data_IF_927892784381
#
_entry.id   IF_927892784381
#
_cell.length_a   1.000
_cell.length_b   1.000
_cell.length_c   1.000
_cell.angle_alpha   90.00
_cell.angle_beta   90.00
_cell.angle_gamma   90.00
#
_symmetry.space_group_name_H-M   'P 1'
#
loop_
_entity.id
_entity.type
_entity.pdbx_description
1 polymer ?
#
# COMPACT_ATOMS: atom_id res chain seq x y z
N UNK A 1 -10.28 -33.75 0.63
CA UNK A 1 -8.87 -32.99 0.30
C UNK A 1 -7.85 -32.91 1.42
N UNK A 2 -6.86 -33.91 1.50
CA UNK A 2 -6.12 -33.90 2.27
C UNK A 2 -5.20 -32.90 2.87
N UNK A 3 -5.13 -32.39 4.12
CA UNK A 3 -4.44 -31.30 4.51
C UNK A 3 -3.10 -31.64 4.50
N UNK A 4 -2.75 -31.06 3.38
CA UNK A 4 -0.85 -30.79 3.18
C UNK A 4 -0.70 -30.90 4.53
N UNK A 5 0.23 -31.37 5.23
CA UNK A 5 1.07 -31.05 6.38
C UNK A 5 1.81 -29.53 6.70
N UNK A 6 1.20 -28.65 7.42
CA UNK A 6 1.76 -27.40 7.69
C UNK A 6 3.12 -27.21 7.66
N UNK A 7 4.03 -28.39 8.19
CA UNK A 7 5.25 -28.07 7.71
C UNK A 7 5.72 -28.68 6.74
N UNK A 8 5.22 -28.86 5.59
CA UNK A 8 5.45 -29.05 3.95
C UNK A 8 5.41 -27.80 2.98
N UNK A 9 4.64 -26.96 3.52
CA UNK A 9 4.64 -25.82 2.95
C UNK A 9 5.09 -24.53 3.53
N UNK A 10 5.19 -24.66 4.93
CA UNK A 10 6.25 -23.52 5.43
C UNK A 10 7.34 -24.10 4.91
N UNK A 11 8.40 -24.97 4.90
CA UNK A 11 9.24 -25.50 4.63
C UNK A 11 9.58 -24.90 3.12
N UNK A 12 8.28 -25.18 2.12
CA UNK A 12 8.33 -24.76 0.61
C UNK A 12 8.15 -22.78 0.50
N UNK A 13 7.43 -22.51 1.35
CA UNK A 13 7.67 -21.20 1.59
C UNK A 13 8.97 -20.53 1.98
N UNK A 14 9.38 -21.16 2.92
CA UNK A 14 11.19 -20.49 3.33
C UNK A 14 12.00 -20.57 2.22
N UNK A 15 12.00 -21.73 1.24
CA UNK A 15 12.95 -22.11 0.20
C UNK A 15 12.41 -21.22 -0.86
N UNK A 16 11.66 -20.72 -1.36
CA UNK A 16 10.80 -20.09 -2.01
C UNK A 16 11.59 -18.20 -1.71
N UNK A 17 11.07 -17.97 -0.70
CA UNK A 17 11.29 -16.65 -0.13
C UNK A 17 13.02 -16.53 -0.24
N UNK A 18 13.63 -17.69 0.70
CA UNK A 18 15.33 -17.23 0.81
C UNK A 18 15.82 -17.42 -0.66
N UNK A 19 15.08 -18.36 -1.99
CA UNK A 19 15.78 -18.13 -3.54
C UNK A 19 15.08 -16.32 -3.79
N UNK A 20 14.40 -15.92 -3.45
CA UNK A 20 13.83 -14.69 -4.49
C UNK A 20 14.67 -13.47 -3.84
N UNK A 21 14.86 -13.97 -2.60
CA UNK A 21 15.76 -13.01 -2.00
C UNK A 21 17.21 -12.71 -2.47
N UNK A 22 18.08 -13.82 -3.11
CA UNK A 22 19.51 -13.77 -3.83
C UNK A 22 19.40 -12.52 -4.83
N UNK A 23 20.41 -11.76 -4.48
CA UNK A 23 20.36 -10.59 -5.54
C UNK A 23 21.19 -10.63 -6.68
N UNK A 24 21.74 -11.82 -6.22
CA UNK A 24 22.54 -12.42 -8.05
C UNK A 24 22.21 -13.17 -8.84
N UNK A 25 20.94 -13.43 -8.61
CA UNK A 25 20.00 -14.31 -9.20
C UNK A 25 19.25 -14.08 -10.03
N UNK A 26 19.32 -12.70 -10.62
CA UNK A 26 17.74 -11.54 -11.31
C UNK A 26 17.40 -12.57 -11.88
N UNK A 27 18.27 -13.16 -13.04
CA UNK A 27 17.69 -14.13 -14.20
C UNK A 27 16.89 -15.24 -13.77
N UNK A 28 16.72 -16.08 -12.83
CA UNK A 28 16.39 -17.19 -12.26
C UNK A 28 15.21 -16.65 -11.57
N UNK A 29 15.20 -15.73 -10.79
CA UNK A 29 13.89 -14.89 -10.12
C UNK A 29 13.27 -14.63 -11.08
N UNK A 30 13.40 -14.33 -12.42
CA UNK A 30 12.42 -13.57 -13.50
C UNK A 30 11.64 -15.33 -13.81
N UNK A 31 12.49 -15.97 -14.36
CA UNK A 31 12.14 -17.49 -14.30
C UNK A 31 11.19 -18.32 -13.07
N UNK A 32 11.63 -17.81 -12.41
CA UNK A 32 10.74 -18.74 -11.16
C UNK A 32 9.64 -17.74 -10.87
N UNK A 33 9.88 -16.61 -11.08
CA UNK A 33 8.07 -15.35 -11.26
C UNK A 33 6.98 -16.51 -12.39
N UNK A 34 7.71 -16.36 -13.76
CA UNK A 34 6.80 -16.93 -14.31
C UNK A 34 6.83 -18.07 -14.47
N UNK A 35 7.46 -19.06 -14.05
CA UNK A 35 6.39 -20.03 -13.36
C UNK A 35 5.72 -20.70 -12.78
N UNK A 36 5.46 -19.86 -11.07
CA UNK A 36 4.55 -19.54 -10.51
C UNK A 36 3.63 -19.01 -10.95
N UNK A 37 3.84 -18.30 -11.39
CA UNK A 37 2.66 -17.22 -11.98
C UNK A 37 1.69 -17.55 -13.28
N UNK A 38 2.41 -18.89 -14.01
CA UNK A 38 1.90 -19.62 -15.24
C UNK A 38 0.50 -20.18 -14.57
N UNK A 39 -0.61 -20.59 -15.74
CA UNK A 39 -1.92 -21.19 -14.99
C UNK A 39 -1.15 -22.63 -14.46
N UNK A 40 -0.10 -23.30 -14.73
CA UNK A 40 -0.06 -24.51 -14.28
C UNK A 40 -0.35 -24.73 -13.05
N UNK A 41 0.44 -23.44 -12.35
CA UNK A 41 1.02 -23.22 -10.84
C UNK A 41 0.15 -22.49 -10.06
N UNK A 42 -0.92 -22.05 -10.65
CA UNK A 42 -1.97 -21.07 -10.18
C UNK A 42 -2.03 -21.28 -8.76
N UNK A 43 -2.31 -22.93 -8.10
CA UNK A 43 -2.24 -22.86 -7.07
C UNK A 43 -1.30 -22.69 -5.85
N UNK A 44 -0.29 -22.73 -6.21
CA UNK A 44 0.72 -21.96 -5.57
C UNK A 44 0.51 -20.53 -4.92
N UNK A 45 0.24 -19.62 -5.94
CA UNK A 45 -0.55 -18.32 -6.34
C UNK A 45 -1.55 -17.88 -5.18
N UNK A 46 -2.89 -19.22 -5.72
CA UNK A 46 -3.94 -19.35 -4.72
C UNK A 46 -3.61 -19.42 -3.04
N UNK A 47 -2.56 -20.25 -2.85
CA UNK A 47 -2.28 -20.88 -1.31
C UNK A 47 -1.48 -19.96 -0.83
N UNK A 48 -0.46 -18.89 -1.57
CA UNK A 48 0.22 -17.38 -1.19
C UNK A 48 -0.87 -16.32 -0.82
N UNK A 49 -1.67 -16.35 -1.42
CA UNK A 49 -2.55 -15.34 -1.42
C UNK A 49 -3.78 -15.49 -0.42
N UNK A 50 -4.10 -17.14 0.01
CA UNK A 50 -4.68 -17.39 0.90
C UNK A 50 -3.93 -17.03 2.78
N UNK A 51 -2.81 -17.30 2.45
CA UNK A 51 -2.24 -17.49 3.78
C UNK A 51 -2.03 -15.66 3.99
N UNK A 52 -2.45 -14.66 3.38
CA UNK A 52 -2.65 -13.08 3.84
C UNK A 52 -3.70 -13.03 5.02
N UNK A 53 -4.44 -14.07 4.85
CA UNK A 53 -6.25 -13.38 5.08
C UNK A 53 -5.75 -13.47 6.80
N UNK A 54 -5.57 -12.49 7.32
CA UNK A 54 -5.17 -11.93 8.81
C UNK A 54 -6.56 -12.25 9.21
N UNK A 55 -7.52 -12.70 9.01
CA UNK A 55 -8.84 -13.40 9.92
C UNK A 55 -9.03 -15.25 10.11
N UNK A 56 -7.66 -15.55 9.40
CA UNK A 56 -7.48 -17.08 9.44
C UNK A 56 -6.76 -17.32 10.82
N UNK A 57 -6.51 -18.27 11.41
CA UNK A 57 -6.11 -18.72 12.83
C UNK A 57 -4.49 -19.20 12.08
N UNK A 58 -3.78 -18.64 10.92
CA UNK A 58 -2.69 -19.19 10.28
C UNK A 58 -1.61 -18.49 10.81
N UNK A 59 -0.20 -19.35 10.73
CA UNK A 59 0.73 -18.89 11.83
C UNK A 59 1.48 -17.69 10.99
N UNK A 60 1.94 -16.99 11.99
CA UNK A 60 2.29 -15.83 11.56
C UNK A 60 3.58 -15.49 10.28
N UNK A 61 4.26 -16.68 10.56
CA UNK A 61 5.81 -16.53 9.97
C UNK A 61 5.12 -16.99 8.24
N UNK A 62 4.38 -17.52 8.29
CA UNK A 62 3.50 -18.34 6.97
C UNK A 62 3.18 -16.69 6.60
N UNK A 63 2.10 -16.55 7.46
CA UNK A 63 2.10 -15.08 6.23
C UNK A 63 2.49 -13.80 5.98
N UNK A 64 3.89 -13.77 6.95
CA UNK A 64 5.07 -13.13 6.41
C UNK A 64 5.73 -13.55 5.36
N UNK A 65 5.97 -14.26 5.53
CA UNK A 65 6.20 -15.34 3.94
C UNK A 65 5.68 -14.98 3.38
N UNK A 66 4.39 -15.04 3.22
CA UNK A 66 3.52 -15.20 1.57
C UNK A 66 3.48 -13.68 1.89
N UNK A 67 3.23 -12.28 2.36
CA UNK A 67 3.55 -11.51 1.89
C UNK A 67 4.98 -11.15 1.43
N UNK A 68 5.86 -11.27 1.78
CA UNK A 68 7.57 -11.35 1.03
C UNK A 68 7.32 -11.36 -0.56
N UNK A 69 6.53 -13.31 -0.50
CA UNK A 69 6.75 -13.93 -1.71
C UNK A 69 5.88 -13.01 -2.63
N UNK A 70 4.91 -12.65 -2.60
CA UNK A 70 4.17 -12.07 -3.48
C UNK A 70 4.22 -11.12 -3.88
N UNK A 71 4.58 -9.69 -2.99
CA UNK A 71 5.26 -9.00 -3.26
C UNK A 71 6.74 -9.03 -4.72
N UNK A 72 7.34 -10.17 -4.59
CA UNK A 72 8.24 -10.52 -5.26
C UNK A 72 7.62 -10.74 -6.43
N UNK A 73 6.41 -11.67 -6.58
CA UNK A 73 5.93 -12.47 -7.53
C UNK A 73 4.62 -11.36 -8.38
N UNK A 74 4.42 -10.41 -7.95
CA UNK A 74 3.65 -9.21 -8.43
C UNK A 74 3.14 -9.11 -9.73
N UNK A 75 4.29 -8.99 -10.46
CA UNK A 75 4.06 -8.53 -12.11
C UNK A 75 3.99 -9.81 -12.68
N UNK A 76 3.63 -11.42 -11.94
CA UNK A 76 2.88 -12.19 -12.49
C UNK A 76 1.71 -12.86 -12.27
N UNK A 77 1.19 -12.04 -11.07
CA UNK A 77 0.01 -12.05 -10.29
C UNK A 77 -1.03 -11.81 -11.29
N UNK A 78 -2.31 -12.25 -11.55
CA UNK A 78 -3.38 -11.29 -12.36
C UNK A 78 -4.53 -11.72 -11.05
N UNK A 79 -4.28 -10.47 -10.78
CA UNK A 79 -5.89 -10.77 -9.56
C UNK A 79 -7.32 -11.30 -9.83
N UNK A 80 -7.87 -10.94 -11.39
CA UNK A 80 -8.91 -11.38 -12.18
C UNK A 80 -9.03 -12.99 -11.84
N UNK A 81 -7.74 -13.78 -11.75
CA UNK A 81 -7.53 -15.13 -11.95
C UNK A 81 -7.89 -15.43 -10.20
N UNK A 82 -7.87 -14.50 -9.23
CA UNK A 82 -7.91 -15.02 -7.86
C UNK A 82 -8.78 -13.51 -7.33
N UNK A 83 -9.81 -13.46 -7.56
CA UNK A 83 -11.13 -12.86 -6.90
C UNK A 83 -10.88 -12.87 -5.34
N UNK A 84 -10.82 -14.02 -4.27
CA UNK A 84 -10.53 -14.07 -3.20
C UNK A 84 -9.32 -13.49 -2.61
N UNK A 85 -8.49 -13.46 -3.46
CA UNK A 85 -6.88 -12.76 -3.28
C UNK A 85 -7.40 -11.27 -2.82
N UNK A 86 -7.93 -10.81 -3.17
CA UNK A 86 -7.95 -9.09 -3.11
C UNK A 86 -8.80 -9.53 -1.80
N UNK A 87 -9.59 -9.83 -1.74
CA UNK A 87 -10.59 -9.96 -0.39
C UNK A 87 -9.33 -10.55 0.86
N UNK A 88 -8.69 -11.36 0.79
CA UNK A 88 -7.69 -11.58 1.91
C UNK A 88 -6.62 -10.50 1.56
N UNK A 89 -5.79 -9.99 1.06
CA UNK A 89 -5.02 -8.66 1.15
C UNK A 89 -5.93 -7.19 1.40
N UNK A 90 -7.49 -7.68 1.20
CA UNK A 90 -8.06 -6.11 1.94
C UNK A 90 -8.56 -6.28 3.69
N UNK A 91 -8.23 -7.91 3.85
CA UNK A 91 -8.15 -8.27 5.50
C UNK A 91 -6.91 -7.43 6.34
N UNK A 92 -6.08 -7.49 5.52
CA UNK A 92 -4.74 -6.86 6.17
C UNK A 92 -4.69 -5.54 6.29
N UNK A 93 -5.61 -5.16 5.82
CA UNK A 93 -6.28 -3.50 5.93
C UNK A 93 -7.46 -3.09 7.07
N UNK A 94 -7.83 -4.34 7.84
CA UNK A 94 -9.26 -3.95 8.43
C UNK A 94 -8.96 -3.36 9.72
N UNK A 95 -9.27 -2.21 9.59
CA UNK A 95 -9.17 -1.17 11.08
C UNK A 95 -9.76 -1.61 12.36
N UNK A 96 -10.34 -2.50 12.36
CA UNK A 96 -11.33 -2.89 13.40
C UNK A 96 -11.15 -4.08 14.07
N UNK A 97 -9.52 -4.27 14.45
CA UNK A 97 -9.51 -5.28 15.10
C UNK A 97 -9.55 -4.45 16.78
N UNK A 98 -9.72 -2.81 16.38
CA UNK A 98 -10.28 -2.41 18.31
C UNK A 98 -11.46 -2.80 18.73
N UNK A 99 -11.81 -3.87 19.44
CA UNK A 99 -12.56 -3.63 20.68
C UNK A 99 -12.78 -2.41 20.76
N UNK A 100 -14.33 -1.85 20.60
CA UNK A 100 -14.72 -0.50 20.83
C UNK A 100 -14.11 0.04 22.44
N UNK A 101 -14.01 -0.81 23.57
CA UNK A 101 -13.52 -0.38 24.67
C UNK A 101 -12.16 -0.74 25.10
N UNK A 102 -11.43 -0.64 23.95
CA UNK A 102 -9.70 -0.89 24.39
C UNK A 102 -9.02 1.06 23.83
N UNK A 103 -9.06 1.31 24.94
CA UNK A 103 -8.11 2.95 24.73
C UNK A 103 -6.91 2.74 24.39
N UNK A 104 -6.51 1.08 24.25
CA UNK A 104 -5.10 1.22 23.67
C UNK A 104 -4.71 1.35 22.45
N UNK A 105 -3.42 2.13 22.52
CA UNK A 105 -2.81 2.05 20.86
C UNK A 105 -3.08 1.29 19.99
N UNK A 106 -3.12 1.32 18.69
CA UNK A 106 -2.95 0.27 18.06
C UNK A 106 -1.52 -0.50 17.75
N UNK A 107 -1.83 -2.28 18.24
CA UNK A 107 -1.01 -3.24 17.92
C UNK A 107 0.12 -2.70 17.00
N UNK A 108 1.68 -3.15 17.55
CA UNK A 108 2.61 -3.50 16.36
C UNK A 108 2.36 -4.27 15.32
N UNK A 109 1.56 -5.35 15.69
CA UNK A 109 1.11 -6.44 14.83
C UNK A 109 0.25 -5.73 13.69
N UNK A 110 -0.48 -4.89 13.97
CA UNK A 110 -1.53 -4.46 13.12
C UNK A 110 -1.08 -3.92 12.75
N UNK A 111 -0.21 -2.86 13.00
CA UNK A 111 0.52 -1.50 11.77
C UNK A 111 1.16 -2.82 10.81
N UNK A 112 2.26 -3.47 11.28
CA UNK A 112 2.92 -4.50 10.54
C UNK A 112 2.43 -5.00 9.62
N UNK A 113 0.69 -5.62 9.85
CA UNK A 113 -0.06 -6.02 8.90
C UNK A 113 -0.68 -5.33 7.75
N UNK A 114 -1.13 -4.01 8.33
CA UNK A 114 -1.37 -2.81 7.49
C UNK A 114 -0.49 -2.42 6.24
N UNK A 115 1.08 -2.47 7.10
CA UNK A 115 2.12 -2.05 6.26
C UNK A 115 2.22 -3.11 5.26
N UNK A 116 2.10 -4.21 5.48
CA UNK A 116 2.33 -5.09 4.26
C UNK A 116 1.24 -5.18 3.52
N UNK A 117 -0.16 -5.16 3.55
CA UNK A 117 -1.25 -5.01 2.56
C UNK A 117 -0.91 -3.72 1.62
N UNK A 118 -0.18 -2.75 2.08
CA UNK A 118 -0.16 -2.12 1.59
C UNK A 118 0.76 -2.03 0.36
N UNK A 119 2.27 -2.81 0.65
CA UNK A 119 2.75 -2.72 0.14
C UNK A 119 2.73 -3.55 -0.81
N UNK A 120 1.99 -4.99 -0.75
CA UNK A 120 1.20 -5.75 -1.72
C UNK A 120 0.51 -5.15 -2.89
N UNK A 121 -0.14 -4.39 -2.59
CA UNK A 121 -1.24 -3.59 -3.23
C UNK A 121 -0.27 -2.61 -4.53
N UNK A 122 0.41 -1.93 -3.83
CA UNK A 122 1.41 -1.34 -4.81
C UNK A 122 2.14 -1.74 -5.38
N UNK A 123 2.89 -3.11 -4.90
CA UNK A 123 3.26 -4.08 -5.85
C UNK A 123 2.08 -4.68 -7.31
N UNK A 124 1.33 -4.90 -6.52
CA UNK A 124 0.26 -5.67 -7.56
C UNK A 124 -0.38 -4.55 -8.61
N UNK A 125 -0.21 -3.68 -8.14
CA UNK A 125 -1.03 -2.39 -8.88
C UNK A 125 0.41 -1.60 -9.97
N UNK A 126 1.23 -2.36 -10.16
CA UNK A 126 2.28 -1.92 -11.30
C UNK A 126 1.59 -2.27 -12.20
N UNK A 127 1.37 -3.49 -12.77
CA UNK A 127 0.08 -4.31 -13.41
C UNK A 127 -1.05 -2.99 -13.56
N UNK A 128 -1.32 -2.76 -14.91
CA UNK A 128 -2.24 -1.77 -15.28
C UNK A 128 -3.99 -2.32 -15.34
N UNK A 129 -3.84 -3.88 -15.16
CA UNK A 129 -4.84 -4.34 -14.95
C UNK A 129 -5.25 -4.96 -13.69
N UNK A 130 -4.50 -5.37 -12.91
CA UNK A 130 -4.41 -5.11 -11.41
C UNK A 130 -5.02 -3.72 -10.67
N UNK A 131 -4.55 -2.65 -11.30
CA UNK A 131 -4.53 -1.15 -10.64
C UNK A 131 -6.31 -1.02 -11.08
N UNK A 132 -6.80 -1.51 -12.21
CA UNK A 132 -8.02 -1.20 -12.34
C UNK A 132 -8.55 -1.92 -11.44
N UNK A 133 -8.57 -3.24 -11.04
CA UNK A 133 -9.35 -4.01 -10.31
C UNK A 133 -9.58 -3.40 -9.05
N UNK A 134 -8.22 -2.85 -8.29
CA UNK A 134 -7.93 -2.39 -7.11
C UNK A 134 -8.73 -1.09 -7.44
N UNK A 135 -8.65 -0.12 -7.93
CA UNK A 135 -9.41 1.13 -8.25
C UNK A 135 -11.57 1.04 -7.84
N UNK A 136 -11.53 -0.25 -8.85
CA UNK A 136 -13.14 -0.70 -8.53
C UNK A 136 -13.88 -1.14 -7.67
N UNK A 137 -12.65 -0.95 -6.31
CA UNK A 137 -13.00 -1.84 -4.82
C UNK A 137 -13.05 -0.02 -4.26
N UNK A 138 -14.52 0.19 -3.71
CA UNK A 138 -14.03 1.34 -3.18
C UNK A 138 -14.37 1.34 -1.71
N UNK A 139 -14.44 0.24 -1.19
CA UNK A 139 -14.23 -0.06 -0.26
C UNK A 139 -12.55 -0.12 0.73
N UNK A 140 -11.90 -0.93 -0.77
CA UNK A 140 -10.45 -0.90 -0.31
C UNK A 140 -9.87 0.02 -0.52
N UNK A 141 -10.25 1.17 -1.21
CA UNK A 141 -9.73 2.62 -1.56
C UNK A 141 -9.61 3.38 -0.45
N UNK A 142 -11.14 3.23 0.49
CA UNK A 142 -11.10 3.54 1.95
C UNK A 142 -10.05 3.43 2.59
N UNK A 143 -9.94 2.09 2.65
CA UNK A 143 -9.00 1.17 3.69
C UNK A 143 -7.29 1.87 3.36
N UNK A 144 -6.79 1.81 2.04
CA UNK A 144 -5.95 2.83 1.39
C UNK A 144 -5.29 4.01 1.85
N UNK A 145 -6.61 4.69 1.95
CA UNK A 145 -6.21 6.40 2.36
C UNK A 145 -6.82 6.50 3.70
N UNK A 146 -7.35 5.42 4.31
CA UNK A 146 -7.56 5.49 5.88
C UNK A 146 -6.40 6.05 7.06
N UNK A 147 -5.14 5.63 6.93
CA UNK A 147 -3.82 6.04 7.07
C UNK A 147 -3.81 7.34 7.51
N UNK A 148 -3.90 8.07 5.75
CA UNK A 148 -4.02 9.78 6.04
C UNK A 148 -4.79 10.57 6.15
N UNK A 149 -6.02 9.69 5.72
CA UNK A 149 -7.59 10.85 6.37
C UNK A 149 -7.62 10.79 7.81
N UNK A 150 -7.13 9.65 8.50
CA UNK A 150 -7.01 9.85 10.15
C UNK A 150 -5.70 10.47 10.91
N UNK A 151 -4.85 10.89 9.70
CA UNK A 151 -3.77 11.36 10.44
C UNK A 151 -2.74 10.96 11.83
N UNK A 152 -2.78 9.48 11.40
CA UNK A 152 -2.72 8.92 12.71
C UNK A 152 -1.00 8.93 12.84
N UNK A 153 -0.37 9.62 11.68
CA UNK A 153 1.49 10.07 11.97
C UNK A 153 1.13 10.94 12.72
N UNK A 154 0.45 12.08 12.74
CA UNK A 154 0.74 13.35 13.78
C UNK A 154 0.39 13.00 15.18
N UNK A 155 -1.19 12.30 15.00
CA UNK A 155 -2.29 12.47 16.43
C UNK A 155 -1.25 11.20 17.16
N UNK A 156 -1.22 10.33 16.51
CA UNK A 156 -0.26 9.28 17.66
C UNK A 156 1.00 9.21 17.60
N UNK A 157 2.00 8.75 16.60
CA UNK A 157 3.51 9.24 16.57
C UNK A 157 4.24 8.84 15.35
N UNK A 158 5.23 9.98 15.17
CA UNK A 158 5.49 9.64 13.42
C UNK A 158 6.85 8.41 13.18
N UNK A 159 7.39 8.35 14.34
CA UNK A 159 8.42 7.24 14.32
C UNK A 159 7.70 6.09 13.86
N UNK A 160 6.48 5.49 14.67
CA UNK A 160 5.55 4.21 14.45
C UNK A 160 5.17 3.69 13.39
N UNK A 161 4.34 5.40 12.82
CA UNK A 161 3.18 5.25 11.97
C UNK A 161 3.47 5.83 10.28
N UNK A 162 5.31 6.26 10.56
CA UNK A 162 5.64 6.40 9.51
C UNK A 162 5.79 5.96 7.98
N UNK A 163 6.49 4.30 8.89
CA UNK A 163 6.15 3.55 7.69
C UNK A 163 4.89 2.76 6.90
N UNK A 164 3.54 3.43 7.74
CA UNK A 164 2.32 2.86 7.50
C UNK A 164 1.91 3.91 6.32
N UNK A 165 1.71 5.05 6.76
CA UNK A 165 1.69 6.28 6.03
C UNK A 165 2.54 6.44 5.18
N UNK A 166 4.16 6.51 4.85
CA UNK A 166 4.42 5.70 3.60
C UNK A 166 4.26 4.69 2.30
N UNK A 167 3.92 3.88 3.14
CA UNK A 167 3.29 2.68 2.04
C UNK A 167 1.65 3.00 1.55
N UNK A 168 0.99 4.15 2.75
CA UNK A 168 -0.59 4.22 2.18
C UNK A 168 -0.23 5.12 1.01
N UNK A 169 0.89 6.30 0.87
CA UNK A 169 0.96 7.36 0.18
C UNK A 169 1.78 7.15 -1.33
N UNK A 170 2.42 5.66 -1.01
CA UNK A 170 2.79 4.58 -2.34
C UNK A 170 1.77 4.33 -3.27
N UNK A 171 1.04 3.79 -2.95
CA UNK A 171 -0.15 2.98 -2.82
C UNK A 171 -0.94 3.75 -3.56
N UNK A 172 -1.58 5.12 -3.36
CA UNK A 172 -1.97 6.05 -3.29
C UNK A 172 -1.69 7.17 -5.21
N UNK A 173 -0.31 7.38 -4.62
CA UNK A 173 0.37 7.84 -5.90
C UNK A 173 0.67 6.97 -7.16
N UNK A 174 0.71 5.59 -7.00
CA UNK A 174 0.76 4.89 -7.76
C UNK A 174 -0.50 4.82 -8.80
N UNK A 175 -1.95 4.59 -7.94
CA UNK A 175 -3.06 4.67 -8.49
C UNK A 175 -3.40 5.95 -9.07
N UNK A 176 -2.94 7.48 -8.30
CA UNK A 176 -3.82 8.77 -8.93
C UNK A 176 -2.56 8.87 -10.17
N UNK A 177 -1.71 8.28 -10.32
CA UNK A 177 -0.80 8.31 -11.66
C UNK A 177 -1.55 7.86 -12.86
N UNK A 178 -2.46 6.68 -12.75
CA UNK A 178 -2.89 5.96 -14.21
C UNK A 178 -3.81 6.64 -14.39
N UNK A 179 -3.10 6.60 -16.26
CA UNK A 179 -4.19 7.59 -17.29
C UNK A 179 -5.69 6.82 -17.28
N UNK A 180 -6.67 7.69 -17.78
CA UNK A 180 -8.16 7.31 -17.74
C UNK A 180 -8.93 7.48 -16.10
N UNK A 181 -9.66 6.68 -16.24
CA UNK A 181 -10.66 6.49 -15.08
C UNK A 181 -10.30 5.56 -14.32
N UNK A 182 -9.33 4.40 -14.13
CA UNK A 182 -8.65 3.96 -13.48
C UNK A 182 -8.50 4.92 -12.21
N UNK A 183 -7.36 5.88 -12.37
CA UNK A 183 -6.85 6.93 -11.67
C UNK A 183 -8.08 7.75 -11.41
N UNK A 184 -8.80 8.36 -11.83
CA UNK A 184 -9.80 9.16 -12.00
C UNK A 184 -10.75 8.79 -10.67
N UNK A 185 -11.20 7.68 -10.25
CA UNK A 185 -11.57 7.63 -9.49
C UNK A 185 -10.81 7.93 -8.17
N UNK A 186 -9.89 7.36 -7.53
CA UNK A 186 -9.38 7.74 -6.74
C UNK A 186 -8.99 9.81 -5.95
N UNK A 187 -8.87 9.72 -7.58
CA UNK A 187 -8.47 11.42 -7.76
C UNK A 187 -9.87 12.10 -6.93
N UNK A 188 -10.88 11.43 -7.82
CA UNK A 188 -12.12 12.39 -7.39
C UNK A 188 -12.07 12.00 -5.59
N UNK A 189 -12.09 11.01 -5.13
CA UNK A 189 -12.36 11.05 -4.04
C UNK A 189 -11.24 11.59 -3.02
N UNK A 190 -9.98 11.90 -3.51
CA UNK A 190 -8.98 12.34 -2.64
C UNK A 190 -9.84 13.73 -2.75
N UNK A 191 -10.41 14.54 -3.71
CA UNK A 191 -10.52 15.68 -3.99
C UNK A 191 -11.80 16.28 -3.11
N UNK A 192 -12.41 15.39 -3.19
CA UNK A 192 -14.17 15.34 -2.14
C UNK A 192 -13.53 14.92 -0.54
N UNK A 193 -12.20 14.65 -0.41
CA UNK A 193 -11.99 14.02 1.16
C UNK A 193 -11.29 15.48 1.72
N UNK A 194 -11.80 16.15 2.45
CA UNK A 194 -10.87 17.25 3.20
C UNK A 194 -9.64 16.62 4.17
N UNK A 195 -10.21 15.52 5.00
CA UNK A 195 -9.60 15.18 5.96
C UNK A 195 -8.39 14.38 5.13
N UNK A 196 -7.93 13.99 4.16
CA UNK A 196 -7.15 13.84 3.46
C UNK A 196 -6.14 14.71 2.70
N UNK A 197 -6.71 15.44 2.49
CA UNK A 197 -6.06 17.00 1.90
C UNK A 197 -5.67 17.85 3.17
N UNK A 198 -6.13 17.75 4.64
CA UNK A 198 -5.59 18.27 5.19
C UNK A 198 -4.63 17.48 6.09
N UNK A 199 -4.59 16.82 5.77
CA UNK A 199 -3.48 15.42 6.71
C UNK A 199 -2.12 16.21 6.09
N UNK A 200 -2.26 15.85 3.99
CA UNK A 200 -1.64 15.90 2.99
C UNK A 200 -0.91 17.16 3.32
N UNK A 201 -1.67 18.52 3.35
CA UNK A 201 -1.25 19.48 3.54
C UNK A 201 -0.56 19.55 4.83
N UNK A 202 -0.47 19.43 6.00
CA UNK A 202 0.26 18.80 7.10
C UNK A 202 1.47 18.67 6.86
N UNK A 203 1.44 17.39 6.20
CA UNK A 203 2.79 16.62 6.14
C UNK A 203 3.71 17.48 5.42
N UNK A 204 3.25 18.44 4.39
CA UNK A 204 3.87 19.57 3.68
C UNK A 204 4.83 20.16 4.65
N UNK A 205 3.97 20.77 5.76
CA UNK A 205 4.27 21.73 6.78
C UNK A 205 5.44 21.00 7.88
N UNK A 206 5.16 20.22 8.32
CA UNK A 206 5.84 19.13 9.00
C UNK A 206 7.11 18.95 9.02
N UNK A 207 7.70 19.52 9.99
CA UNK A 207 9.79 19.45 10.04
C UNK A 207 9.46 17.80 9.99
N UNK A 208 9.23 16.97 10.59
CA UNK A 208 9.65 15.15 11.26
C UNK A 208 9.31 15.13 10.07
N UNK A 209 7.74 14.96 9.27
CA UNK A 209 7.56 14.46 7.97
C UNK A 209 8.87 14.68 6.69
N UNK A 210 9.19 15.47 6.86
CA UNK A 210 10.13 16.42 5.92
C UNK A 210 11.30 15.68 5.90
N UNK A 211 11.93 14.84 6.90
CA UNK A 211 13.26 14.28 7.30
C UNK A 211 12.98 12.90 6.26
N UNK A 212 11.66 12.33 6.55
CA UNK A 212 11.78 10.90 5.82
C UNK A 212 10.66 11.17 3.80
N UNK A 213 11.01 12.72 3.61
CA UNK A 213 10.85 12.97 2.75
C UNK A 213 9.40 12.82 1.60
N UNK A 214 8.67 12.61 3.02
CA UNK A 214 7.08 11.87 2.40
C UNK A 214 6.30 12.93 1.48
N UNK A 215 6.57 14.43 1.61
CA UNK A 215 6.14 15.55 0.62
C UNK A 215 6.37 15.53 -0.31
N UNK A 216 7.37 14.39 -1.38
CA UNK A 216 7.56 14.19 -2.39
C UNK A 216 6.61 13.26 -2.83
N UNK A 217 5.73 12.39 -1.97
CA UNK A 217 4.46 11.44 -2.59
C UNK A 217 2.95 12.53 -2.41
N UNK A 218 3.22 13.52 -1.97
CA UNK A 218 2.17 14.08 -1.42
C UNK A 218 2.19 14.79 -2.43
N UNK A 219 3.15 15.43 -3.05
CA UNK A 219 3.21 16.48 -3.73
C UNK A 219 3.28 15.53 -5.30
N UNK A 220 3.51 14.63 -5.63
CA UNK A 220 3.08 13.94 -6.91
C UNK A 220 1.34 13.12 -6.57
N UNK A 221 0.72 13.17 -5.62
CA UNK A 221 -0.43 12.95 -5.37
C UNK A 221 -1.35 14.12 -6.02
N UNK A 222 -0.96 15.53 -5.23
CA UNK A 222 -2.15 16.51 -5.27
C UNK A 222 -2.24 17.17 -6.66
N UNK A 223 -0.67 17.41 -7.32
CA UNK A 223 -0.09 16.96 -8.66
C UNK A 223 -1.11 17.03 -9.60
N UNK A 224 -1.90 15.62 -9.21
CA UNK A 224 -2.60 15.02 -9.96
C UNK A 224 -4.06 15.18 -9.85
N UNK A 225 -4.69 16.06 -8.91
CA UNK A 225 -6.01 16.05 -9.00
C UNK A 225 -6.67 17.33 -9.58
N UNK A 226 -7.57 17.45 -9.99
CA UNK A 226 -8.57 18.72 -10.80
C UNK A 226 -8.26 20.20 -10.52
N UNK A 227 -7.79 20.82 -11.28
CA UNK A 227 -7.47 22.24 -10.77
C UNK A 227 -9.27 22.71 -10.79
N UNK A 228 -10.20 22.34 -10.18
CA UNK A 228 -11.87 22.69 -10.45
C UNK A 228 -11.24 24.70 -10.42
N UNK A 229 -12.05 24.97 -11.14
CA UNK A 229 -12.53 26.28 -11.49
C UNK A 229 -13.26 27.24 -10.55
N UNK A 230 -13.64 26.22 -9.05
CA UNK A 230 -14.27 26.78 -8.29
C UNK A 230 -13.69 27.00 -6.80
N UNK A 231 -13.88 28.39 -6.49
CA UNK A 231 -13.67 29.43 -5.79
C UNK A 231 -13.26 28.97 -4.23
N UNK A 232 -12.40 28.30 -3.89
CA UNK A 232 -11.67 28.60 -2.15
C UNK A 232 -10.93 27.33 -1.64
N UNK A 233 -10.91 26.23 -2.11
CA UNK A 233 -10.43 24.98 -1.44
C UNK A 233 -8.83 24.47 -2.31
N UNK A 234 -9.15 24.60 -3.99
CA UNK A 234 -8.02 24.36 -4.98
C UNK A 234 -7.23 24.76 -4.88
N UNK A 235 -7.43 26.52 -4.51
CA UNK A 235 -6.17 27.94 -4.50
C UNK A 235 -5.59 27.59 -3.16
N UNK A 236 -5.52 27.27 -1.95
CA UNK A 236 -5.18 27.45 -0.98
C UNK A 236 -3.87 26.50 -0.71
N UNK A 237 -5.10 25.11 -0.85
CA UNK A 237 -3.51 23.91 -1.10
C UNK A 237 -2.23 23.91 -2.12
N UNK A 238 -2.83 24.68 -3.22
CA UNK A 238 -1.79 25.19 -4.15
C UNK A 238 -1.13 26.29 -3.99
N UNK A 239 -1.39 27.35 -3.27
CA UNK A 239 -0.43 28.26 -2.75
C UNK A 239 0.34 27.55 -1.45
N UNK A 240 0.19 26.76 -0.50
CA UNK A 240 1.02 25.50 0.17
C UNK A 240 1.76 25.04 -0.21
N UNK A 241 1.02 24.66 -1.65
CA UNK A 241 2.15 23.52 -2.38
C UNK A 241 3.70 24.33 -3.03
N UNK A 242 2.77 25.38 -3.77
CA UNK A 242 4.14 26.43 -3.94
C UNK A 242 5.01 27.17 -3.44
N UNK A 243 4.92 27.58 -2.03
CA UNK A 243 5.26 28.02 -1.05
C UNK A 243 6.67 26.37 -0.30
N UNK A 244 5.76 25.48 -0.73
CA UNK A 244 6.62 24.03 0.13
C UNK A 244 7.61 24.07 -0.66
N UNK A 245 7.38 24.04 -2.97
CA UNK A 245 8.46 23.64 -3.63
C UNK A 245 9.37 25.55 -3.59
N UNK A 246 9.35 26.42 -3.77
CA UNK A 246 9.84 27.77 -3.03
C UNK A 246 11.15 27.50 -1.82
N UNK A 247 10.19 27.00 -1.00
CA UNK A 247 11.30 26.27 0.44
C UNK A 247 12.08 25.53 0.19
N UNK A 248 12.01 24.17 -0.89
CA UNK A 248 12.51 23.02 -0.81
C UNK A 248 13.74 23.26 -2.05
N UNK A 249 13.45 24.33 -2.80
CA UNK A 249 14.89 24.96 -4.01
C UNK A 249 15.41 25.96 -3.27
N UNK A 250 14.70 26.57 -2.13
CA UNK A 250 15.99 27.79 -1.51
C UNK A 250 16.56 27.12 -0.20
N UNK A 251 16.22 25.53 -0.11
CA UNK A 251 16.89 25.01 1.58
C UNK A 251 18.90 24.94 0.64
N UNK A 252 19.01 24.98 -0.24
CA UNK A 252 20.36 24.94 -1.02
C UNK A 252 21.26 26.56 -0.36
N UNK A 253 21.23 26.85 0.47
CA UNK A 253 22.07 28.22 0.40
C UNK A 253 22.83 28.32 1.51
N UNK A 254 22.76 26.64 2.76
CA UNK A 254 23.83 27.14 3.89
C UNK A 254 24.56 25.68 4.38
N UNK A 255 25.76 25.50 3.41
CA UNK A 255 26.30 24.67 3.95
C UNK A 255 26.85 24.72 5.32
#
# INVERSE_FOLDING_TARGET
>A
MKFESSGSYLSGARILDALLAQSELKEQHSMIAQLIGSASCSQIVEKLLQALDSRSRQDKEIMELAARIVVKLAGEIHLKRFPQGILCISSLLETSQRQPDDDSAPSDEFKSLMKQGLVILDSLAADKHNCSLICEDQSLLFKVMAPISSDMLHLIDHDEWFSVAAASLQVMCRIVTSPGSTGENLRNQIHGNKEVISSMEQILECKTCRKHKLYILVIKILTKLPMDAAPGVGTKSRGKFIKTMARILTSDSSS
#
